data_IF_842975617873
#
_entry.id   IF_842975617873
#
_cell.length_a   1.000
_cell.length_b   1.000
_cell.length_c   1.000
_cell.angle_alpha   90.00
_cell.angle_beta   90.00
_cell.angle_gamma   90.00
#
_symmetry.space_group_name_H-M   'P 1'
#
loop_
_entity.id
_entity.type
_entity.pdbx_description
1 polymer ?
#
# COMPACT_ATOMS: atom_id res chain seq x y z
N UNK A 1 13.95 10.38 -4.02
CA UNK A 1 13.39 10.16 -4.88
C UNK A 1 12.22 10.74 -5.34
N UNK A 2 12.37 11.70 -5.71
CA UNK A 2 11.27 12.60 -6.30
C UNK A 2 10.46 12.54 -7.78
N UNK A 3 8.84 12.86 -7.96
CA UNK A 3 8.18 12.09 -8.85
C UNK A 3 9.19 13.20 -10.42
N UNK A 4 9.03 13.91 -10.41
CA UNK A 4 9.55 15.06 -11.74
C UNK A 4 10.64 14.05 -12.35
N UNK A 5 11.95 14.08 -11.23
CA UNK A 5 13.36 13.03 -11.41
C UNK A 5 13.05 11.76 -11.97
N UNK A 6 11.62 11.07 -10.84
CA UNK A 6 11.63 9.76 -11.72
C UNK A 6 11.38 9.78 -12.65
N UNK A 7 10.38 10.23 -13.43
CA UNK A 7 9.79 10.20 -14.99
C UNK A 7 10.85 10.57 -15.94
N UNK A 8 11.60 11.74 -15.32
CA UNK A 8 12.50 12.16 -16.46
C UNK A 8 13.81 10.91 -16.56
N UNK A 9 13.63 10.10 -15.44
CA UNK A 9 14.95 9.15 -15.51
C UNK A 9 14.30 7.88 -16.02
N UNK A 10 12.84 7.44 -15.96
CA UNK A 10 12.07 6.36 -16.21
C UNK A 10 12.11 6.41 -18.10
N UNK A 11 11.65 8.12 -18.66
CA UNK A 11 12.06 8.38 -20.12
C UNK A 11 13.41 7.65 -20.80
N UNK A 12 14.81 8.60 -19.56
CA UNK A 12 15.91 8.30 -20.39
C UNK A 12 15.74 6.51 -20.44
N UNK A 13 15.31 5.86 -19.39
CA UNK A 13 15.97 5.04 -19.19
C UNK A 13 15.21 3.96 -20.38
N UNK A 14 13.93 3.84 -21.00
CA UNK A 14 13.81 3.96 -22.15
C UNK A 14 14.06 3.91 -23.66
N UNK A 15 15.36 4.87 -23.33
CA UNK A 15 16.02 4.98 -24.42
C UNK A 15 14.67 6.11 -25.53
N UNK A 16 14.17 6.83 -24.77
CA UNK A 16 13.13 7.18 -25.36
C UNK A 16 13.53 9.23 -26.26
N UNK A 17 14.56 9.30 -27.26
CA UNK A 17 14.79 10.85 -27.16
C UNK A 17 14.09 11.87 -26.94
N UNK A 18 13.03 11.43 -27.09
CA UNK A 18 12.19 12.87 -26.78
C UNK A 18 11.44 12.53 -25.35
N UNK A 19 11.96 13.82 -24.72
CA UNK A 19 10.88 14.35 -23.44
C UNK A 19 9.47 15.23 -23.75
N UNK A 20 9.05 14.84 -25.35
CA UNK A 20 7.78 14.96 -25.43
C UNK A 20 7.42 14.17 -26.75
N UNK A 21 7.59 12.92 -26.76
CA UNK A 21 7.24 12.05 -27.67
C UNK A 21 6.24 11.03 -27.21
N UNK A 22 5.03 10.78 -28.38
CA UNK A 22 4.10 10.67 -27.88
C UNK A 22 3.17 9.34 -27.79
N UNK A 23 4.30 8.63 -27.08
CA UNK A 23 4.26 7.05 -26.14
C UNK A 23 3.86 6.88 -25.08
N UNK A 24 4.62 7.96 -23.73
CA UNK A 24 4.47 8.19 -22.72
C UNK A 24 3.24 8.65 -22.04
N UNK A 25 2.52 8.27 -22.12
CA UNK A 25 1.51 8.76 -20.99
C UNK A 25 1.79 8.97 -19.30
N UNK A 26 1.34 10.22 -18.77
CA UNK A 26 2.18 10.75 -17.94
C UNK A 26 1.25 10.24 -16.87
N UNK A 27 0.05 10.13 -16.63
CA UNK A 27 -0.69 9.36 -15.64
C UNK A 27 -0.11 8.02 -15.56
N UNK A 28 0.18 6.75 -16.51
CA UNK A 28 0.43 5.45 -16.72
C UNK A 28 1.95 5.99 -16.49
N UNK A 29 2.61 6.57 -16.62
CA UNK A 29 4.20 6.75 -16.03
C UNK A 29 4.44 6.57 -14.41
N UNK A 30 3.48 7.33 -13.85
CA UNK A 30 3.19 7.30 -12.31
C UNK A 30 2.84 5.99 -11.94
N UNK A 31 1.35 5.29 -12.46
CA UNK A 31 0.67 3.72 -12.36
C UNK A 31 2.21 2.96 -12.03
N UNK A 32 2.73 2.89 -13.25
CA UNK A 32 3.92 2.01 -13.51
C UNK A 32 5.35 2.35 -12.58
N UNK A 33 5.38 3.62 -11.90
CA UNK A 33 6.43 3.47 -11.13
C UNK A 33 5.63 2.92 -9.30
N UNK A 34 4.34 4.09 -9.42
CA UNK A 34 4.20 3.32 -7.63
C UNK A 34 3.69 1.61 -7.82
N UNK A 35 3.21 0.90 -9.30
CA UNK A 35 3.42 -0.32 -9.00
C UNK A 35 4.62 -1.00 -8.88
N UNK A 36 5.96 -0.26 -9.06
CA UNK A 36 7.43 -0.85 -8.81
C UNK A 36 7.90 -0.55 -7.68
N UNK A 37 7.36 0.36 -6.68
CA UNK A 37 7.67 0.74 -5.61
C UNK A 37 6.74 -0.14 -4.51
N UNK A 38 5.23 -0.44 -4.96
CA UNK A 38 4.83 -1.96 -3.60
C UNK A 38 5.62 -2.69 -3.93
N UNK A 39 5.84 -3.53 -5.29
CA UNK A 39 6.27 -4.55 -5.32
C UNK A 39 8.17 -4.82 -4.63
N UNK A 40 8.82 -3.48 -5.08
CA UNK A 40 9.75 -3.30 -3.72
C UNK A 40 9.80 -3.37 -2.67
N UNK A 41 8.65 -2.29 -2.04
CA UNK A 41 8.25 -2.68 -0.78
C UNK A 41 7.98 -3.83 0.00
N UNK A 42 6.90 -4.64 -0.72
CA UNK A 42 6.54 -6.04 -0.36
C UNK A 42 8.03 -7.26 -0.21
N UNK A 43 8.35 -7.00 -1.08
CA UNK A 43 9.70 -8.35 -0.84
C UNK A 43 11.01 -7.35 -0.42
N UNK A 44 11.68 -6.44 -0.15
CA UNK A 44 12.87 -6.16 0.51
C UNK A 44 12.27 -5.74 2.22
N UNK A 45 11.11 -5.61 2.22
CA UNK A 45 10.80 -4.89 3.58
C UNK A 45 10.75 -3.94 3.94
N UNK A 46 11.04 -2.72 3.29
CA UNK A 46 12.11 -1.71 3.72
C UNK A 46 11.05 -1.05 4.47
N UNK A 47 9.80 -0.92 3.91
CA UNK A 47 8.88 -0.04 5.13
C UNK A 47 8.14 -0.62 5.78
N UNK A 48 7.81 -0.32 6.87
CA UNK A 48 6.96 -1.09 7.75
C UNK A 48 6.24 -0.24 8.38
N UNK A 49 4.84 -0.02 9.42
CA UNK A 49 4.10 0.15 10.33
C UNK A 49 3.94 -0.40 11.14
N UNK A 50 3.58 -0.20 12.25
CA UNK A 50 2.76 -0.87 13.63
C UNK A 50 1.40 -0.37 13.88
N UNK A 51 0.47 -1.12 13.64
CA UNK A 51 -1.33 -0.96 13.72
C UNK A 51 -0.90 -1.62 15.15
N UNK A 52 -2.02 -0.84 15.97
CA UNK A 52 -3.03 -1.40 17.61
C UNK A 52 -4.42 -2.07 17.57
N UNK A 53 -4.54 -3.13 17.69
CA UNK A 53 -5.77 -3.48 17.51
C UNK A 53 -6.11 -3.56 19.24
N UNK A 54 -7.41 -2.98 19.08
CA UNK A 54 -8.14 -2.99 20.85
C UNK A 54 -9.14 -4.42 20.22
N UNK A 55 -9.21 -5.63 21.14
CA UNK A 55 -10.48 -6.42 20.75
C UNK A 55 -11.91 -5.82 21.26
N UNK A 56 -12.48 -6.52 21.16
CA UNK A 56 -14.20 -6.33 21.41
C UNK A 56 -14.11 -7.68 21.37
N UNK A 57 -15.23 -7.88 22.81
CA UNK A 57 -15.70 -8.91 23.15
C UNK A 57 -16.69 -9.92 22.22
N UNK A 58 -16.64 -10.91 21.86
CA UNK A 58 -17.49 -11.71 20.54
C UNK A 58 -16.82 -10.76 19.10
N UNK A 59 -15.80 -10.45 19.05
CA UNK A 59 -15.49 -9.82 17.77
C UNK A 59 -14.48 -10.55 16.97
N UNK A 60 -14.69 -11.05 15.66
CA UNK A 60 -14.32 -11.53 15.41
C UNK A 60 -12.95 -11.02 13.80
N UNK A 61 -13.17 -9.61 13.65
CA UNK A 61 -13.03 -9.28 12.19
C UNK A 61 -12.37 -7.45 12.98
N UNK A 62 -11.07 -7.55 12.21
CA UNK A 62 -10.95 -5.76 12.74
C UNK A 62 -10.00 -5.29 11.26
N UNK A 63 -10.69 -4.14 11.08
CA UNK A 63 -9.87 -3.35 9.79
C UNK A 63 -8.29 -3.22 10.24
N UNK A 64 -8.15 -3.63 9.00
CA UNK A 64 -6.30 -3.12 8.58
C UNK A 64 -6.38 -2.14 8.45
N UNK A 65 -4.91 -1.18 8.31
CA UNK A 65 -4.75 0.09 7.61
C UNK A 65 -4.62 -0.06 6.25
N UNK A 66 -4.89 0.75 5.02
CA UNK A 66 -4.88 1.04 4.10
C UNK A 66 -3.90 0.32 3.15
N UNK A 67 -2.65 0.78 4.03
CA UNK A 67 -1.62 0.28 3.57
C UNK A 67 -1.37 -0.57 3.40
N UNK A 68 -1.94 -1.53 4.53
CA UNK A 68 -1.28 -3.10 4.82
C UNK A 68 -0.69 -3.67 3.32
N UNK A 69 -0.04 -4.15 3.20
CA UNK A 69 0.81 -5.27 2.25
C UNK A 69 0.98 -6.69 2.92
N UNK A 70 1.21 -6.83 4.24
CA UNK A 70 1.76 -8.30 4.46
C UNK A 70 2.39 -8.02 5.83
N UNK A 71 2.05 -9.08 6.67
CA UNK A 71 2.69 -9.10 8.09
C UNK A 71 4.12 -9.21 8.01
N UNK A 72 4.72 -8.27 9.24
CA UNK A 72 6.57 -8.58 8.84
C UNK A 72 7.31 -9.15 9.71
N UNK A 73 6.39 -9.61 10.94
CA UNK A 73 7.00 -11.01 12.02
C UNK A 73 6.63 -12.39 11.44
N UNK A 74 7.75 -13.32 11.48
CA UNK A 74 7.75 -14.41 11.17
C UNK A 74 8.43 -15.25 12.41
N UNK A 75 8.03 -16.51 12.33
CA UNK A 75 8.66 -17.16 13.24
C UNK A 75 9.89 -18.29 13.03
N UNK A 76 10.11 -19.20 13.45
CA UNK A 76 11.58 -19.98 13.11
C UNK A 76 11.45 -20.78 11.41
N UNK A 77 9.85 -20.81 11.25
CA UNK A 77 9.81 -21.74 10.15
C UNK A 77 9.35 -20.88 8.92
N UNK A 78 9.59 -19.31 9.29
CA UNK A 78 9.27 -18.31 8.30
C UNK A 78 7.88 -18.18 8.01
N UNK A 79 6.49 -18.82 8.87
CA UNK A 79 5.38 -18.47 9.49
C UNK A 79 4.85 -17.02 10.00
N UNK A 80 4.14 -16.36 9.13
CA UNK A 80 3.78 -14.96 9.63
C UNK A 80 3.12 -15.10 11.21
N UNK A 81 3.50 -14.52 12.12
CA UNK A 81 3.15 -14.49 13.56
C UNK A 81 2.42 -12.89 14.19
N UNK A 82 1.79 -13.25 14.78
CA UNK A 82 1.34 -11.83 15.74
C UNK A 82 1.48 -12.15 17.29
N UNK A 83 1.91 -10.79 17.72
CA UNK A 83 1.68 -11.24 19.13
C UNK A 83 0.60 -10.53 20.10
N UNK A 84 -0.15 -11.48 20.56
CA UNK A 84 -2.02 -10.84 20.78
C UNK A 84 -1.23 -10.87 22.89
N UNK A 85 -1.65 -9.63 23.33
CA UNK A 85 -1.45 -9.52 24.74
C UNK A 85 -2.93 -9.12 25.46
N UNK A 86 -3.47 -10.36 26.42
CA UNK A 86 -4.41 -10.57 27.37
C UNK A 86 -4.21 -9.42 28.82
N UNK A 87 -3.39 -8.59 28.48
CA UNK A 87 -3.57 -7.86 29.86
C UNK A 87 -2.17 -8.44 30.78
N UNK A 88 -2.37 -9.81 30.57
CA UNK A 88 -1.51 -10.54 31.49
C UNK A 88 -0.10 -11.24 30.88
N UNK A 89 -0.36 -11.86 29.65
CA UNK A 89 1.10 -12.87 28.97
C UNK A 89 1.12 -12.42 27.59
N UNK A 90 1.65 -12.41 27.37
CA UNK A 90 1.95 -12.45 25.68
C UNK A 90 1.57 -13.92 25.05
N UNK A 91 0.76 -14.45 24.12
CA UNK A 91 0.72 -15.36 23.28
C UNK A 91 0.72 -14.91 21.64
N UNK A 92 1.12 -15.85 20.88
CA UNK A 92 2.04 -15.73 18.93
C UNK A 92 0.98 -16.24 18.36
N UNK A 93 -0.01 -15.80 17.50
CA UNK A 93 -1.09 -16.29 16.80
C UNK A 93 -0.28 -16.68 14.85
N UNK A 94 -0.61 -17.24 14.83
CA UNK A 94 -0.03 -17.98 13.57
C UNK A 94 -0.96 -17.69 12.70
N UNK A 95 -0.62 -17.64 11.38
CA UNK A 95 -1.21 -17.27 10.30
C UNK A 95 -1.58 -18.66 9.65
N UNK A 96 -3.19 -18.69 9.97
CA UNK A 96 -3.90 -19.43 9.52
C UNK A 96 -4.82 -19.78 8.03
N UNK A 97 -5.29 -20.07 7.27
CA UNK A 97 -6.17 -20.24 5.97
C UNK A 97 -7.59 -19.97 6.63
N UNK A 98 -7.99 -18.96 5.66
CA UNK A 98 -9.32 -18.27 6.28
C UNK A 98 -9.98 -19.69 6.31
N UNK A 99 -10.30 -20.14 5.48
CA UNK A 99 -11.59 -21.84 5.32
C UNK A 99 -11.39 -22.54 6.49
N UNK A 100 -9.69 -22.62 7.10
CA UNK A 100 -10.29 -23.76 8.32
C UNK A 100 -10.38 -22.36 9.75
N UNK A 101 -10.16 -20.96 9.50
CA UNK A 101 -11.15 -20.40 10.36
C UNK A 101 -12.84 -20.80 10.48
N UNK A 102 -12.91 -21.28 9.57
CA UNK A 102 -14.22 -20.86 9.21
C UNK A 102 -15.15 -22.44 9.61
N UNK A 103 -14.29 -23.40 9.43
CA UNK A 103 -14.88 -24.61 9.72
C UNK A 103 -14.65 -25.70 10.79
N UNK A 104 -13.30 -25.04 11.62
CA UNK A 104 -12.89 -25.49 13.01
C UNK A 104 -13.72 -24.82 13.99
N UNK A 105 -14.41 -24.81 14.92
CA UNK A 105 -15.20 -24.36 16.10
C UNK A 105 -14.45 -24.87 17.25
N UNK A 106 -13.31 -23.95 17.53
CA UNK A 106 -12.74 -23.28 18.80
C UNK A 106 -13.42 -22.95 19.72
N UNK A 107 -13.28 -23.71 20.92
CA UNK A 107 -13.98 -23.11 22.39
C UNK A 107 -13.23 -22.68 22.89
N UNK A 108 -12.16 -22.19 22.45
CA UNK A 108 -11.02 -21.44 23.76
C UNK A 108 -11.38 -20.00 23.58
N UNK A 109 -10.72 -19.65 24.81
CA UNK A 109 -11.11 -18.02 25.54
C UNK A 109 -10.48 -17.13 24.58
N UNK A 110 -8.87 -17.31 24.05
CA UNK A 110 -8.05 -16.40 23.61
C UNK A 110 -7.85 -17.41 22.03
N UNK A 111 -7.43 -16.26 21.17
CA UNK A 111 -7.47 -16.79 19.74
C UNK A 111 -5.85 -17.58 20.17
N UNK A 112 -5.97 -18.11 19.15
CA UNK A 112 -4.63 -19.23 18.83
C UNK A 112 -4.28 -19.02 17.36
N UNK A 113 -4.85 -18.84 16.27
CA UNK A 113 -4.68 -18.08 14.64
C UNK A 113 -5.34 -17.29 14.36
N UNK A 114 -4.68 -16.65 13.28
CA UNK A 114 -5.35 -15.29 12.63
C UNK A 114 -5.57 -15.54 11.41
N UNK A 115 -6.59 -15.07 10.35
CA UNK A 115 -6.26 -14.98 9.29
C UNK A 115 -6.18 -13.92 8.37
N UNK A 116 -6.00 -12.96 7.32
CA UNK A 116 -6.23 -12.02 6.86
C UNK A 116 -7.23 -12.20 5.45
N UNK A 117 -8.29 -11.61 5.45
CA UNK A 117 -9.15 -11.43 4.16
C UNK A 117 -9.51 -10.16 3.61
N UNK A 118 -10.14 -9.95 2.50
CA UNK A 118 -10.61 -9.19 1.94
C UNK A 118 -11.49 -8.55 2.58
N UNK A 119 -11.57 -7.38 2.84
CA UNK A 119 -12.71 -5.96 3.75
C UNK A 119 -13.70 -6.18 2.73
N UNK A 120 -15.57 -6.18 2.57
CA UNK A 120 -16.25 -6.09 1.94
C UNK A 120 -15.84 -4.52 0.90
N UNK A 121 -16.07 -4.59 -0.13
CA UNK A 121 -15.90 -3.50 -0.53
C UNK A 121 -16.70 -2.41 -0.17
N UNK A 122 -15.60 -0.88 0.05
CA UNK A 122 -16.61 0.49 1.05
C UNK A 122 -17.32 1.27 -0.05
N UNK A 123 -18.62 1.87 0.48
CA UNK A 123 -19.44 2.15 -0.39
C UNK A 123 -18.75 3.69 -1.04
N UNK A 124 -19.28 3.84 -2.03
CA UNK A 124 -18.84 4.75 -3.13
C UNK A 124 -19.30 6.13 -2.50
N UNK A 125 -18.31 7.07 -2.52
CA UNK A 125 -18.40 8.57 -2.03
C UNK A 125 -18.89 9.86 -3.07
N UNK A 126 -19.53 10.10 -3.50
CA UNK A 126 -20.40 11.07 -5.04
C UNK A 126 -20.30 12.29 -3.64
N UNK A 127 -19.88 13.26 -4.69
CA UNK A 127 -20.51 14.73 -4.42
C UNK A 127 -20.29 15.99 -4.92
N UNK A 128 -20.13 16.91 -5.13
CA UNK A 128 -19.58 18.16 -5.71
C UNK A 128 -19.42 19.22 -5.36
N UNK A 129 -17.53 18.92 -5.73
CA UNK A 129 -17.08 20.17 -5.62
C UNK A 129 -17.53 21.49 -5.12
N UNK A 130 -17.30 22.42 -3.74
CA UNK A 130 -17.73 23.48 -3.45
C UNK A 130 -16.76 24.52 -3.35
N UNK A 131 -15.27 24.28 -3.91
CA UNK A 131 -14.71 25.17 -4.52
C UNK A 131 -13.70 24.71 -5.75
N UNK A 132 -13.21 25.79 -6.37
CA UNK A 132 -11.87 25.25 -7.93
C UNK A 132 -10.98 25.48 -6.85
N UNK A 133 -9.92 24.39 -7.36
CA UNK A 133 -8.73 24.49 -7.42
C UNK A 133 -7.81 23.93 -8.35
N UNK A 134 -6.88 24.94 -8.83
CA UNK A 134 -5.94 24.89 -9.92
C UNK A 134 -5.10 23.83 -9.42
N UNK A 135 -4.14 22.95 -10.12
CA UNK A 135 -3.18 22.13 -10.22
C UNK A 135 -1.84 22.98 -9.99
N UNK A 136 -1.03 22.61 -9.01
CA UNK A 136 0.46 22.81 -8.83
C UNK A 136 1.13 21.92 -8.66
N UNK A 137 1.73 21.71 -9.45
CA UNK A 137 2.89 20.59 -9.65
C UNK A 137 2.21 18.72 -10.02
N UNK A 138 1.14 18.84 -9.83
CA UNK A 138 -0.07 18.06 -9.81
C UNK A 138 -0.69 17.81 -8.73
N UNK A 139 -0.69 18.54 -8.10
CA UNK A 139 -1.46 18.50 -6.28
C UNK A 139 -2.51 19.29 -6.75
N UNK A 140 -3.75 19.30 -6.47
CA UNK A 140 -5.40 19.82 -6.46
C UNK A 140 -5.85 19.17 -5.21
N UNK A 141 -6.53 20.41 -5.05
CA UNK A 141 -7.53 20.14 -3.71
C UNK A 141 -8.92 19.56 -3.70
N UNK A 142 -9.49 18.96 -3.60
CA UNK A 142 -10.92 18.32 -3.78
C UNK A 142 -11.55 18.88 -2.37
N UNK A 143 -12.22 19.84 -2.32
CA UNK A 143 -13.05 20.22 -1.03
C UNK A 143 -14.71 20.39 -1.24
N UNK A 144 -15.62 19.87 -0.93
CA UNK A 144 -17.12 19.37 -0.51
C UNK A 144 -17.00 19.68 1.24
N UNK A 145 -17.88 20.74 1.27
CA UNK A 145 -18.15 20.88 2.57
C UNK A 145 -19.36 19.66 3.33
N UNK A 146 -20.26 19.61 2.55
CA UNK A 146 -20.98 18.52 2.48
C UNK A 146 -20.53 16.82 2.90
N UNK A 147 -19.51 17.11 2.57
CA UNK A 147 -18.44 15.59 2.31
C UNK A 147 -18.13 14.83 3.77
N UNK A 148 -18.15 13.73 4.18
CA UNK A 148 -17.43 13.65 4.92
C UNK A 148 -16.21 12.48 4.36
N UNK A 149 -15.10 13.39 4.15
CA UNK A 149 -13.12 12.67 3.82
C UNK A 149 -12.82 11.36 4.91
N UNK A 150 -12.88 11.99 5.66
CA UNK A 150 -12.26 11.21 7.21
C UNK A 150 -12.27 9.46 6.82
N UNK A 151 -12.83 8.97 6.29
CA UNK A 151 -13.19 7.84 6.15
C UNK A 151 -12.48 7.29 4.71
N UNK A 152 -11.81 7.87 4.07
CA UNK A 152 -11.58 7.69 2.64
C UNK A 152 -9.90 7.55 2.79
N UNK A 153 -9.37 6.06 2.20
CA UNK A 153 -7.97 5.65 2.22
C UNK A 153 -7.40 6.43 1.27
N UNK A 154 -6.26 6.88 1.48
CA UNK A 154 -5.59 7.38 0.51
C UNK A 154 -4.76 6.24 -0.44
N UNK A 155 -4.69 6.58 -1.61
CA UNK A 155 -4.56 5.84 -2.80
C UNK A 155 -5.68 5.14 -3.31
N UNK A 156 -7.54 6.32 -2.86
CA UNK A 156 -8.41 6.09 -3.87
C UNK A 156 -8.51 6.26 -4.72
N UNK A 157 -9.66 5.74 -5.75
CA UNK A 157 -9.59 6.45 -7.18
C UNK A 157 -10.62 7.62 -6.87
N UNK A 158 -10.51 8.76 -7.80
CA UNK A 158 -11.37 9.64 -7.72
C UNK A 158 -11.34 10.05 -9.28
N UNK A 159 -12.71 9.96 -9.78
CA UNK A 159 -13.41 10.58 -10.98
C UNK A 159 -14.54 11.74 -10.69
N UNK A 160 -13.84 12.63 -11.67
CA UNK A 160 -14.66 13.78 -11.84
C UNK A 160 -15.72 13.31 -12.87
N UNK A 161 -17.00 13.72 -12.77
CA UNK A 161 -17.90 13.00 -13.66
C UNK A 161 -18.51 13.80 -14.46
N UNK A 162 -18.06 15.52 -13.98
CA UNK A 162 -18.29 16.44 -15.10
C UNK A 162 -17.58 16.73 -16.19
N UNK A 163 -16.44 16.32 -16.00
CA UNK A 163 -15.20 16.28 -17.00
C UNK A 163 -14.29 15.19 -17.27
N UNK A 164 -13.89 14.71 -17.72
CA UNK A 164 -12.99 13.52 -18.40
C UNK A 164 -11.86 13.44 -17.49
N UNK A 165 -12.11 13.62 -15.95
CA UNK A 165 -10.79 13.60 -15.18
C UNK A 165 -10.86 12.77 -14.43
N UNK A 166 -9.71 11.48 -14.25
CA UNK A 166 -9.31 10.35 -13.04
C UNK A 166 -8.46 11.02 -12.29
N UNK A 167 -8.25 10.57 -11.27
CA UNK A 167 -7.22 10.98 -9.76
C UNK A 167 -7.46 9.89 -9.03
N UNK A 168 -6.10 10.01 -7.98
CA UNK A 168 -5.93 8.92 -7.32
C UNK A 168 -6.40 10.13 -5.86
N UNK A 169 -6.87 10.15 -4.49
CA UNK A 169 -6.61 10.63 -3.60
C UNK A 169 -4.77 10.97 -2.93
N UNK A 170 -4.10 11.99 -2.35
CA UNK A 170 -2.79 11.86 -2.19
C UNK A 170 -2.41 11.82 -0.42
N UNK A 171 -3.67 12.40 0.12
CA UNK A 171 -3.59 12.95 1.72
C UNK A 171 -5.32 13.53 1.46
N UNK A 172 -5.66 13.33 2.98
CA UNK A 172 -7.02 13.34 3.75
C UNK A 172 -6.54 14.69 4.50
N UNK A 173 -7.18 15.96 4.41
CA UNK A 173 -6.67 17.24 4.85
C UNK A 173 -7.56 17.31 5.81
N UNK A 174 -8.43 17.61 5.88
CA UNK A 174 -10.00 17.54 6.64
C UNK A 174 -10.78 16.60 6.60
N UNK A 175 -12.07 16.46 7.29
CA UNK A 175 -13.32 15.96 6.66
C UNK A 175 -14.05 16.53 5.74
N UNK A 176 -13.72 17.77 4.99
CA UNK A 176 -14.17 17.90 4.11
C UNK A 176 -13.22 18.40 2.83
N UNK A 177 -12.03 17.97 2.77
CA UNK A 177 -11.07 18.36 1.95
C UNK A 177 -9.87 17.27 1.94
N UNK A 178 -9.71 17.15 0.43
CA UNK A 178 -8.25 16.12 -0.19
C UNK A 178 -7.71 16.44 -0.78
N UNK A 179 -6.06 16.18 -0.94
CA UNK A 179 -5.50 16.35 -2.07
C UNK A 179 -5.35 15.08 -2.72
N UNK A 180 -6.06 15.64 -3.78
CA UNK A 180 -6.02 14.33 -5.30
C UNK A 180 -4.68 14.95 -5.96
N UNK A 181 -4.50 14.13 -6.98
CA UNK A 181 -3.52 14.23 -8.39
C UNK A 181 -4.68 13.71 -9.56
N UNK A 182 -5.00 14.50 -10.19
CA UNK A 182 -5.88 14.65 -11.19
C UNK A 182 -5.31 14.91 -12.86
N UNK A 183 -5.97 13.62 -13.67
CA UNK A 183 -4.89 13.48 -14.57
C UNK A 183 -6.36 13.73 -15.87
N UNK A 184 -6.49 14.73 -16.88
CA UNK A 184 -7.48 14.84 -17.86
C UNK A 184 -6.81 13.43 -18.60
N UNK A 185 -8.10 12.88 -19.01
CA UNK A 185 -7.65 11.69 -20.53
C UNK A 185 -8.57 12.10 -21.51
N UNK A 186 -8.98 13.49 -21.87
CA UNK A 186 -9.68 14.08 -23.17
C UNK A 186 -8.55 13.75 -24.36
N UNK A 187 -7.31 13.70 -24.00
CA UNK A 187 -6.20 13.81 -25.05
C UNK A 187 -5.27 12.50 -24.86
N UNK A 188 -4.94 11.94 -25.70
CA UNK A 188 -4.17 10.21 -26.19
C UNK A 188 -3.13 10.92 -24.92
N UNK A 189 -2.32 11.78 -24.50
CA UNK A 189 -1.33 12.13 -23.67
C UNK A 189 -2.37 12.51 -21.85
N UNK A 190 -2.04 12.47 -20.88
CA UNK A 190 -2.56 12.59 -19.91
C UNK A 190 -2.09 14.28 -19.07
N UNK A 191 -2.68 14.96 -19.30
CA UNK A 191 -2.23 16.41 -18.39
C UNK A 191 -2.57 16.44 -16.72
N UNK A 192 -1.96 17.11 -16.31
CA UNK A 192 -2.68 17.27 -14.99
C UNK A 192 -3.94 18.50 -15.07
N UNK A 193 -5.08 18.30 -14.15
CA UNK A 193 -6.26 18.48 -14.17
C UNK A 193 -6.21 19.30 -12.99
N UNK A 194 -7.36 20.31 -13.05
CA UNK A 194 -8.17 21.26 -12.22
C UNK A 194 -9.66 20.60 -11.81
N UNK A 195 -9.57 21.14 -10.42
CA UNK A 195 -10.80 21.17 -10.00
C UNK A 195 -11.45 22.48 -10.33
N UNK A 196 -13.09 22.47 -10.84
CA UNK A 196 -14.07 23.71 -10.60
C UNK A 196 -14.58 23.38 -9.64
N UNK A 197 -15.22 24.44 -9.24
CA UNK A 197 -16.44 25.09 -8.34
C UNK A 197 -18.01 23.97 -9.08
N UNK A 198 -18.72 22.78 -8.60
CA UNK A 198 -19.85 22.38 -9.13
C UNK A 198 -18.90 21.00 -10.09
N UNK A 199 -18.23 21.18 -10.44
CA UNK A 199 -17.73 19.61 -10.66
C UNK A 199 -17.94 18.04 -9.42
N UNK A 200 -18.98 17.63 -9.95
CA UNK A 200 -19.34 16.51 -9.55
C UNK A 200 -18.25 15.43 -9.73
N UNK A 201 -18.23 14.50 -8.50
CA UNK A 201 -17.50 13.29 -8.62
C UNK A 201 -17.91 12.03 -7.96
N UNK A 202 -17.34 11.17 -8.02
CA UNK A 202 -17.36 10.01 -7.66
C UNK A 202 -16.03 9.37 -6.62
N UNK A 203 -15.68 9.21 -5.85
CA UNK A 203 -14.70 8.43 -5.06
C UNK A 203 -14.70 6.93 -4.73
N UNK A 204 -13.95 6.43 -5.03
CA UNK A 204 -13.80 4.62 -4.86
C UNK A 204 -12.91 4.57 -4.37
N UNK A 205 -13.48 4.27 -2.83
CA UNK A 205 -12.48 3.76 -1.72
C UNK A 205 -11.47 2.56 -2.62
N UNK A 206 -10.35 2.60 -2.32
CA UNK A 206 -9.29 1.37 -2.47
C UNK A 206 -9.58 0.44 -1.58
N UNK A 207 -9.52 -0.86 -1.95
CA UNK A 207 -9.74 -2.27 -1.47
C UNK A 207 -8.69 -2.03 -0.25
N UNK A 208 -9.44 -3.22 1.07
CA UNK A 208 -8.78 -3.03 2.26
C UNK A 208 -8.78 -4.41 2.92
N UNK A 209 -7.92 -4.87 4.04
CA UNK A 209 -7.86 -5.93 4.18
C UNK A 209 -8.78 -6.04 5.82
N UNK A 210 -9.42 -6.94 6.54
CA UNK A 210 -9.59 -7.52 7.80
C UNK A 210 -8.73 -8.62 8.33
N UNK A 211 -8.08 -8.37 9.47
CA UNK A 211 -7.73 -9.45 10.44
C UNK A 211 -8.97 -10.28 10.60
N UNK A 212 -9.05 -11.59 10.63
CA UNK A 212 -10.13 -12.24 11.55
C UNK A 212 -9.26 -12.85 12.64
N UNK A 213 -9.65 -12.79 14.15
CA UNK A 213 -8.83 -13.63 14.91
C UNK A 213 -10.14 -14.78 15.54
N UNK A 214 -9.18 -16.37 15.64
CA UNK A 214 -9.82 -17.08 16.02
C UNK A 214 -9.43 -18.40 17.09
N UNK A 215 -9.80 -18.52 18.14
CA UNK A 215 -11.69 -17.74 18.17
C UNK A 215 -12.13 -17.00 18.38
N UNK A 216 -12.87 -15.87 18.25
CA UNK A 216 -13.31 -14.94 18.45
C UNK A 216 -12.94 -14.48 20.30
N UNK A 217 -12.42 -12.94 20.30
CA UNK A 217 -11.83 -13.00 21.62
C UNK A 217 -13.45 -13.01 22.59
N UNK A 218 -13.04 -13.23 23.64
CA UNK A 218 -14.27 -13.98 25.21
C UNK A 218 -14.44 -12.43 25.37
N UNK A 219 -12.75 -11.53 25.99
CA UNK A 219 -13.25 -10.47 26.17
C UNK A 219 -12.13 -8.91 25.65
N UNK A 220 -12.95 -8.04 25.71
CA UNK A 220 -12.64 -6.73 25.19
C UNK A 220 -10.98 -6.01 26.33
N UNK A 221 -10.56 -5.28 25.15
CA UNK A 221 -9.25 -5.21 25.86
C UNK A 221 -8.17 -5.35 25.57
N UNK A 222 -8.11 -6.82 25.16
CA UNK A 222 -7.09 -7.49 24.41
C UNK A 222 -6.37 -6.45 24.01
N UNK A 223 -4.82 -6.54 23.11
CA UNK A 223 -4.46 -5.64 22.27
C UNK A 223 -3.62 -6.85 21.72
N UNK A 224 -3.29 -6.11 20.23
CA UNK A 224 -2.69 -6.93 19.22
C UNK A 224 -1.19 -5.64 18.50
N UNK A 225 -0.38 -6.11 18.71
CA UNK A 225 0.55 -4.88 18.12
C UNK A 225 0.84 -5.68 16.67
N UNK A 226 0.16 -5.72 16.09
CA UNK A 226 0.92 -5.71 14.44
C UNK A 226 1.71 -5.11 14.26
N UNK A 227 2.53 -5.70 13.67
CA UNK A 227 3.69 -5.23 12.66
C UNK A 227 3.40 -5.53 11.10
N UNK A 228 3.57 -4.89 10.51
CA UNK A 228 3.19 -4.83 9.12
C UNK A 228 4.05 -3.77 7.93
N UNK A 229 4.31 -4.95 6.93
CA UNK A 229 4.69 -4.13 5.79
C UNK A 229 3.80 -2.85 5.11
N UNK A 230 4.01 -1.79 4.89
CA UNK A 230 3.08 -0.84 4.33
C UNK A 230 3.42 -0.89 3.03
N UNK A 231 2.66 -0.08 2.25
CA UNK A 231 2.84 0.20 1.09
C UNK A 231 3.48 1.52 1.15
N UNK A 232 4.03 1.83 -0.25
CA UNK A 232 4.25 3.48 -0.18
C UNK A 232 3.57 4.23 -0.27
N UNK A 233 3.28 5.41 0.22
CA UNK A 233 2.30 6.55 -0.37
C UNK A 233 2.44 6.61 -1.84
N UNK A 234 1.09 6.81 -2.44
CA UNK A 234 1.03 7.26 -3.91
C UNK A 234 2.40 8.53 -4.15
N UNK A 235 2.80 8.44 -4.83
CA UNK A 235 2.79 9.81 -5.67
C UNK A 235 2.96 9.82 -7.18
N UNK A 236 2.37 10.68 -7.32
CA UNK A 236 1.25 11.26 -8.60
C UNK A 236 1.34 12.55 -8.80
N UNK A 237 2.58 13.34 -8.58
CA UNK A 237 3.23 14.94 -8.20
C UNK A 237 4.27 14.93 -8.16
N UNK A 238 4.87 16.02 -9.34
CA UNK A 238 5.63 16.29 -9.22
C UNK A 238 6.84 16.33 -8.07
N UNK A 239 6.68 17.23 -7.31
CA UNK A 239 7.40 17.11 -6.12
C UNK A 239 7.23 16.07 -4.98
N UNK A 240 6.60 14.71 -5.23
CA UNK A 240 5.56 14.02 -3.94
C UNK A 240 7.10 13.00 -4.24
N UNK A 241 7.34 12.42 -3.09
CA UNK A 241 8.84 11.43 -2.71
C UNK A 241 8.27 10.19 -2.09
N UNK A 242 9.03 8.99 -2.45
CA UNK A 242 8.97 7.90 -2.24
C UNK A 242 9.67 7.99 -0.49
N UNK A 243 9.40 7.73 0.76
CA UNK A 243 10.00 7.54 1.98
C UNK A 243 10.96 6.19 2.11
N UNK A 244 11.43 5.91 1.25
CA UNK A 244 12.73 4.69 0.98
C UNK A 244 14.39 5.26 0.96
N UNK A 245 15.21 4.63 1.81
CA UNK A 245 16.34 5.07 1.59
C UNK A 245 16.93 5.84 0.19
N UNK A 246 18.21 6.24 0.13
CA UNK A 246 18.70 6.97 -1.65
C UNK A 246 19.48 5.20 -1.54
N UNK A 247 20.01 4.99 -2.76
CA UNK A 247 20.54 4.40 -3.80
C UNK A 247 19.39 2.69 -4.11
N UNK A 248 18.06 3.03 -3.67
CA UNK A 248 16.76 2.17 -3.91
C UNK A 248 16.44 2.49 -5.39
N UNK A 249 16.53 3.70 -5.68
CA UNK A 249 16.19 4.49 -7.18
C UNK A 249 16.00 3.92 -8.18
N UNK A 250 17.01 3.64 -8.63
CA UNK A 250 17.24 2.51 -9.91
C UNK A 250 16.98 1.29 -9.58
N UNK A 251 16.68 0.63 -8.86
CA UNK A 251 15.83 -1.14 -8.56
C UNK A 251 14.39 -0.39 -8.97
N UNK A 252 13.43 0.23 -8.55
CA UNK A 252 12.51 1.17 -8.74
C UNK A 252 12.33 1.23 -10.42
N UNK A 253 12.75 2.12 -11.20
CA UNK A 253 13.39 2.65 -11.95
C UNK A 253 13.36 1.22 -13.18
N UNK A 254 13.91 0.52 -13.35
CA UNK A 254 14.34 -0.65 -13.68
C UNK A 254 13.22 -1.68 -13.95
N UNK A 255 12.53 -1.62 -12.87
CA UNK A 255 11.08 -2.53 -12.68
C UNK A 255 10.30 -1.75 -13.41
N UNK A 256 9.70 -0.53 -13.30
CA UNK A 256 8.96 0.49 -13.68
C UNK A 256 9.38 0.14 -15.69
N UNK A 257 10.43 0.49 -15.82
CA UNK A 257 10.94 0.36 -17.44
C UNK A 257 10.66 -1.16 -17.90
N UNK A 258 10.66 -2.07 -17.48
CA UNK A 258 10.73 -3.16 -17.47
C UNK A 258 8.98 -3.90 -17.61
N UNK A 259 8.17 -3.39 -16.76
CA UNK A 259 6.52 -3.19 -17.43
C UNK A 259 6.26 -2.69 -18.31
N UNK A 260 7.38 -1.49 -18.32
CA UNK A 260 6.94 -0.36 -20.16
C UNK A 260 7.16 -1.19 -21.09
N UNK A 261 8.38 -1.84 -20.90
CA UNK A 261 8.75 -2.67 -22.09
C UNK A 261 8.37 -4.05 -22.72
N UNK A 262 7.64 -4.54 -21.67
CA UNK A 262 7.23 -5.91 -21.78
C UNK A 262 5.41 -5.42 -22.45
N UNK A 263 4.77 -4.41 -22.11
CA UNK A 263 3.47 -3.97 -22.63
C UNK A 263 4.14 -4.43 -24.10
N UNK A 264 5.17 -3.27 -24.72
CA UNK A 264 5.58 -3.19 -25.93
C UNK A 264 6.08 -4.55 -27.00
N UNK A 265 6.08 -5.96 -25.94
CA UNK A 265 6.66 -6.49 -27.01
C UNK A 265 8.07 -6.69 -27.01
N UNK A 266 9.18 -5.63 -26.40
CA UNK A 266 10.39 -6.27 -26.38
C UNK A 266 11.02 -6.98 -25.18
N UNK A 267 10.28 -8.52 -25.60
CA UNK A 267 10.71 -8.80 -24.74
C UNK A 267 12.30 -9.26 -23.72
N UNK A 268 13.43 -9.42 -24.92
CA UNK A 268 15.11 -9.18 -24.83
C UNK A 268 15.45 -8.32 -24.10
N UNK A 269 15.16 -7.05 -24.70
CA UNK A 269 15.53 -5.90 -23.36
C UNK A 269 14.86 -5.92 -22.22
N UNK A 270 13.63 -6.01 -22.07
CA UNK A 270 12.58 -6.32 -21.00
C UNK A 270 13.73 -7.21 -20.19
N UNK A 271 13.85 -8.47 -20.28
CA UNK A 271 14.67 -9.36 -19.51
C UNK A 271 15.48 -8.83 -18.97
N UNK A 272 16.64 -8.25 -19.21
CA UNK A 272 17.84 -7.56 -18.73
C UNK A 272 17.76 -6.75 -17.59
N UNK A 273 16.35 -5.60 -17.83
CA UNK A 273 15.81 -4.51 -16.85
C UNK A 273 15.83 -5.95 -15.37
N UNK A 274 14.46 -6.63 -15.86
CA UNK A 274 13.99 -7.62 -14.84
C UNK A 274 15.15 -8.35 -13.96
N UNK A 275 16.09 -8.91 -14.41
CA UNK A 275 17.59 -9.42 -13.87
C UNK A 275 18.44 -8.09 -13.19
N UNK A 276 18.76 -7.01 -13.70
CA UNK A 276 19.10 -6.31 -13.22
C UNK A 276 18.46 -5.77 -11.79
N UNK A 277 16.92 -5.66 -11.94
CA UNK A 277 16.46 -5.17 -10.69
C UNK A 277 16.19 -6.74 -9.92
N UNK A 278 16.21 -7.51 -9.89
CA UNK A 278 16.27 -8.42 -9.62
C UNK A 278 17.43 -8.89 -8.49
N UNK A 279 19.08 -8.37 -8.99
CA UNK A 279 20.01 -8.70 -8.36
C UNK A 279 20.12 -7.54 -7.23
N UNK A 280 19.23 -6.14 -7.48
CA UNK A 280 19.41 -4.95 -6.73
C UNK A 280 18.18 -5.38 -5.51
N UNK A 281 17.19 -6.43 -5.95
CA UNK A 281 16.17 -6.51 -4.82
C UNK A 281 16.36 -7.43 -3.54
N UNK A 282 17.45 -8.41 -4.09
CA UNK A 282 18.36 -9.65 -3.26
C UNK A 282 19.02 -8.74 -2.13
N UNK A 283 20.10 -7.92 -3.03
CA UNK A 283 20.83 -7.16 -1.77
C UNK A 283 20.23 -6.30 -1.17
N UNK A 284 18.98 -5.49 -2.03
CA UNK A 284 18.40 -4.77 -0.01
C UNK A 284 17.36 -5.77 0.35
N UNK A 285 17.36 -7.09 0.23
CA UNK A 285 16.35 -7.94 1.00
C UNK A 285 17.77 -7.91 2.04
N UNK A 286 19.06 -8.46 1.46
CA UNK A 286 20.05 -9.16 1.97
C UNK A 286 20.30 -7.62 3.57
N UNK A 287 20.44 -6.57 2.70
CA UNK A 287 21.34 -5.55 3.38
C UNK A 287 19.76 -5.20 5.03
N UNK A 288 18.45 -5.05 4.15
CA UNK A 288 17.31 -4.98 5.14
C UNK A 288 17.29 -5.64 6.90
N UNK A 289 17.68 -7.36 5.99
CA UNK A 289 17.72 -8.26 6.72
C UNK A 289 18.77 -8.12 8.22
N UNK A 290 19.65 -7.12 7.22
CA UNK A 290 21.13 -7.39 8.38
C UNK A 290 20.79 -6.34 9.22
N UNK A 291 20.24 -4.99 8.60
CA UNK A 291 20.12 -4.13 9.32
C UNK A 291 19.02 -4.09 10.36
N UNK A 292 18.13 -4.78 10.25
CA UNK A 292 17.27 -5.41 11.34
C UNK A 292 17.20 -6.03 11.94
N UNK A 293 18.77 -6.83 12.20
CA UNK A 293 18.81 -8.09 13.19
C UNK A 293 17.91 -9.32 12.87
N UNK A 294 17.50 -9.00 11.80
CA UNK A 294 16.99 -10.42 11.39
C UNK A 294 17.26 -11.53 11.17
N UNK A 295 18.52 -11.48 10.01
CA UNK A 295 19.93 -12.33 10.38
C UNK A 295 20.11 -13.24 11.81
N UNK A 296 19.68 -12.46 13.00
CA UNK A 296 20.07 -13.58 14.35
C UNK A 296 18.77 -13.42 15.29
N UNK A 297 17.65 -12.88 15.21
CA UNK A 297 16.48 -13.09 16.21
C UNK A 297 15.81 -14.57 15.51
N UNK A 298 16.06 -15.19 16.88
CA UNK A 298 15.34 -16.51 16.69
C UNK A 298 15.03 -16.34 18.13
N UNK A 299 13.90 -16.29 18.15
CA UNK A 299 12.83 -16.70 19.10
C UNK A 299 13.33 -18.12 19.69
N UNK A 300 13.81 -17.97 20.96
CA UNK A 300 14.02 -19.33 21.19
C UNK A 300 12.77 -19.72 22.12
N UNK A 301 11.78 -20.16 21.67
CA UNK A 301 10.94 -20.96 22.24
C UNK A 301 11.64 -21.79 23.39
N UNK A 302 11.54 -21.50 24.72
CA UNK A 302 12.06 -22.06 25.83
C UNK A 302 11.25 -23.14 25.51
N UNK A 303 10.86 -24.48 25.82
CA UNK A 303 9.88 -25.64 25.62
C UNK A 303 10.32 -26.08 27.23
N UNK A 304 9.60 -25.30 28.21
CA UNK A 304 9.49 -26.00 29.35
C UNK A 304 9.24 -27.56 29.79
N UNK A 305 10.44 -27.74 29.86
CA UNK A 305 11.02 -29.35 30.44
C UNK A 305 10.53 -29.57 31.62
N UNK A 306 9.29 -30.05 31.61
CA UNK A 306 8.34 -30.44 33.09
C UNK A 306 9.66 -31.38 33.14
N UNK A 307 10.40 -31.97 34.60
CA UNK A 307 10.98 -32.46 35.29
C UNK A 307 10.23 -33.81 35.52
N UNK A 308 10.71 -35.19 35.15
CA UNK A 308 10.51 -36.13 35.90
C UNK A 308 11.74 -36.92 35.94
#
# INVERSE_FOLDING_TARGET
MIGKDLIARLAQLINDAHPQGYWTDLKFSYDLLFEAAKNFASDTRSLHSTQTITTVDTQAKYPLNPNFLRVLTEDSNGKETIPYNNGTAVTWLSLGEYPAIVYDDLDDSIPNRFAITDRPKATQLTGTATSSSANSGGETTLTDTTAAFTTVPVGSSVYNTTSSYVGYILSVTSGTAVKTAMFDLSAVQSAYADWTSTNAYIVQPAAQYDLVLDPPPDTSGHTIALEYVCSPDPVYMDYGSYGFASGFEEAILKYAAWLYKYRDMQPKFGDALYLAYDMQMRKARSNNRSVKGMKRVRANFMSTKSWR
#
